data_IF_650540431761
#
_entry.id   IF_650540431761
#
_cell.length_a   1.000
_cell.length_b   1.000
_cell.length_c   1.000
_cell.angle_alpha   90.00
_cell.angle_beta   90.00
_cell.angle_gamma   90.00
#
_symmetry.space_group_name_H-M   'P 1'
#
loop_
_entity.id
_entity.type
_entity.pdbx_description
1 polymer ?
#
# COMPACT_ATOMS: atom_id res chain seq x y z
N UNK A 1 11.67 -7.64 -24.85
CA UNK A 1 12.23 -7.31 -23.44
C UNK A 1 10.59 -6.73 -22.88
N UNK A 2 10.60 -7.42 -21.86
CA UNK A 2 8.73 -6.98 -21.11
C UNK A 2 9.81 -5.64 -20.50
N UNK A 3 8.47 -4.83 -20.69
CA UNK A 3 8.83 -3.28 -20.46
C UNK A 3 9.10 -3.48 -18.76
N UNK A 4 10.08 -3.51 -18.30
CA UNK A 4 10.48 -3.31 -16.53
C UNK A 4 9.76 -2.47 -15.92
N UNK A 5 9.67 -1.38 -16.51
CA UNK A 5 8.69 -0.54 -16.11
C UNK A 5 7.10 -0.71 -15.76
N UNK A 6 6.99 -1.40 -16.59
CA UNK A 6 5.47 -2.33 -16.58
C UNK A 6 5.24 -3.49 -15.17
N UNK A 7 6.73 -4.04 -15.67
CA UNK A 7 6.69 -4.95 -13.71
C UNK A 7 6.46 -4.51 -13.14
N UNK A 8 7.33 -3.26 -12.81
CA UNK A 8 7.22 -2.38 -11.23
C UNK A 8 6.00 -1.89 -11.22
N UNK A 9 5.26 -1.45 -12.25
CA UNK A 9 4.33 -0.97 -11.80
C UNK A 9 2.64 -2.40 -11.57
N UNK A 10 3.06 -3.72 -11.76
CA UNK A 10 2.62 -4.73 -11.51
C UNK A 10 2.59 -4.88 -9.77
N UNK A 11 4.12 -4.78 -9.92
CA UNK A 11 4.86 -4.78 -8.61
C UNK A 11 4.31 -4.36 -7.37
N UNK A 12 4.02 -2.83 -7.59
CA UNK A 12 3.64 -1.87 -6.89
C UNK A 12 2.11 -1.91 -6.81
N UNK A 13 1.41 -1.94 -7.78
CA UNK A 13 -0.09 -2.79 -7.54
C UNK A 13 -0.37 -4.31 -6.58
N UNK A 14 0.38 -5.51 -6.79
CA UNK A 14 -0.09 -5.89 -5.59
C UNK A 14 -0.01 -6.26 -4.53
N UNK A 15 1.53 -5.05 -4.23
CA UNK A 15 2.09 -4.74 -2.51
C UNK A 15 0.98 -3.41 -2.00
N UNK A 16 0.55 -2.66 -3.11
CA UNK A 16 -0.46 -1.95 -2.36
C UNK A 16 -1.65 -2.58 -2.42
N UNK A 17 -2.24 -3.71 -2.44
CA UNK A 17 -3.35 -4.39 -2.78
C UNK A 17 -2.68 -5.38 -1.35
N UNK A 18 -2.12 -5.82 -1.33
CA UNK A 18 -1.53 -6.60 0.08
C UNK A 18 -1.52 -5.72 1.36
N UNK A 19 -1.34 -4.70 1.11
CA UNK A 19 -1.54 -3.56 2.18
C UNK A 19 -2.52 -3.41 2.48
N UNK A 20 -3.42 -2.72 2.04
CA UNK A 20 -4.83 -3.03 2.23
C UNK A 20 -5.70 -3.64 2.82
N UNK A 21 -5.66 -5.05 2.20
CA UNK A 21 -5.92 -6.13 2.89
C UNK A 21 -5.88 -6.56 4.42
N UNK A 22 -4.20 -6.06 4.65
CA UNK A 22 -3.62 -6.56 6.07
C UNK A 22 -4.01 -5.08 6.69
N UNK A 23 -3.92 -4.08 6.57
CA UNK A 23 -5.02 -2.57 7.33
C UNK A 23 -6.39 -3.14 7.93
N UNK A 24 -7.32 -4.24 6.60
CA UNK A 24 -8.34 -4.35 7.31
C UNK A 24 -8.56 -5.52 7.99
N UNK A 25 -7.53 -5.90 7.88
CA UNK A 25 -7.29 -7.30 8.87
C UNK A 25 -7.24 -6.99 10.25
N UNK A 26 -6.37 -6.15 10.26
CA UNK A 26 -5.59 -5.23 11.66
C UNK A 26 -6.77 -4.13 12.34
N UNK A 27 -7.42 -3.47 11.48
CA UNK A 27 -8.68 -2.86 11.78
C UNK A 27 -9.78 -3.86 12.67
N UNK A 28 -9.95 -5.30 11.73
CA UNK A 28 -11.06 -5.81 12.68
C UNK A 28 -9.95 -6.34 13.96
N UNK A 29 -8.70 -6.30 14.37
CA UNK A 29 -7.98 -7.62 14.98
C UNK A 29 -8.28 -7.33 16.57
N UNK A 30 -7.96 -5.65 17.07
CA UNK A 30 -8.27 -4.90 18.47
C UNK A 30 -8.19 -3.59 18.91
N UNK A 31 -8.76 -2.64 18.27
CA UNK A 31 -9.44 -1.77 18.42
C UNK A 31 -9.72 -0.52 17.13
N UNK A 32 -10.44 0.22 17.38
CA UNK A 32 -10.30 0.62 15.87
C UNK A 32 -9.52 2.09 15.53
N UNK A 33 -8.97 2.81 16.86
CA UNK A 33 -7.75 3.41 16.81
C UNK A 33 -6.59 2.70 16.47
N UNK A 34 -6.33 1.46 16.36
CA UNK A 34 -5.10 1.25 15.61
C UNK A 34 -5.60 0.97 14.24
N UNK A 35 -6.84 0.84 14.14
CA UNK A 35 -6.80 -0.35 12.69
C UNK A 35 -6.62 1.28 12.02
N UNK A 36 -7.05 2.29 12.20
CA UNK A 36 -7.30 3.76 11.93
C UNK A 36 -5.62 4.32 11.70
N UNK A 37 -4.95 4.46 12.31
CA UNK A 37 -3.44 4.38 12.73
C UNK A 37 -2.62 3.45 11.37
N UNK A 38 -2.92 2.45 11.30
CA UNK A 38 -2.43 1.65 10.14
C UNK A 38 -3.16 1.69 8.82
N UNK A 39 -4.08 2.67 8.94
CA UNK A 39 -4.54 3.06 7.25
C UNK A 39 -4.20 3.91 7.10
N UNK A 40 -3.85 5.55 7.86
CA UNK A 40 -2.89 6.41 7.99
C UNK A 40 -1.64 6.24 7.30
N UNK A 41 -1.04 5.39 7.84
CA UNK A 41 0.57 4.70 7.48
C UNK A 41 0.71 4.16 6.57
N UNK A 42 -0.11 3.39 5.97
CA UNK A 42 -0.43 2.92 4.76
C UNK A 42 -0.40 3.68 3.35
N UNK A 43 -1.33 4.13 3.62
CA UNK A 43 -2.13 5.90 3.22
C UNK A 43 -0.85 6.70 2.62
N UNK A 44 0.38 6.79 3.64
CA UNK A 44 1.41 7.71 3.04
C UNK A 44 2.08 7.13 2.97
N UNK A 45 2.71 5.54 2.99
CA UNK A 45 3.74 4.98 2.13
C UNK A 45 3.18 4.94 0.42
N UNK A 46 1.95 4.89 0.31
CA UNK A 46 1.18 4.67 -1.06
C UNK A 46 1.81 5.88 -1.86
N UNK A 47 1.10 6.97 -1.34
CA UNK A 47 1.43 8.30 -1.59
C UNK A 47 2.85 8.69 -1.90
N UNK A 48 3.86 8.52 -0.67
CA UNK A 48 4.94 8.36 -1.33
C UNK A 48 5.41 7.34 -2.09
N UNK A 49 5.71 6.25 -2.23
CA UNK A 49 5.51 5.54 -3.35
C UNK A 49 5.22 6.32 -5.04
N UNK A 50 3.89 6.67 -5.13
CA UNK A 50 3.52 6.86 -6.14
C UNK A 50 4.35 8.30 -6.37
N UNK A 51 4.86 9.11 -5.08
CA UNK A 51 5.36 10.12 -5.46
C UNK A 51 7.27 9.84 -5.98
N UNK A 52 7.51 9.05 -5.72
CA UNK A 52 8.92 8.74 -6.60
C UNK A 52 8.51 7.58 -7.60
N UNK A 53 7.72 6.93 -8.12
CA UNK A 53 7.34 6.33 -9.71
C UNK A 53 7.24 7.71 -10.68
N UNK A 54 6.49 9.00 -9.92
CA UNK A 54 6.12 9.75 -10.86
C UNK A 54 7.45 10.98 -11.07
N UNK A 55 8.32 10.82 -10.61
CA UNK A 55 9.49 11.73 -10.66
C UNK A 55 11.08 10.38 -10.90
#
# INVERSE_FOLDING_TARGET
>A
MANTQYLFWVMFGALALLSVVVSTFVGMSRTARQGFITLAVLWVILAAGALYISH
#
